data_IF_849865776518
#
_entry.id   IF_849865776518
#
_cell.length_a   1.000
_cell.length_b   1.000
_cell.length_c   1.000
_cell.angle_alpha   90.00
_cell.angle_beta   90.00
_cell.angle_gamma   90.00
#
_symmetry.space_group_name_H-M   'P 1'
#
loop_
_entity.id
_entity.type
_entity.pdbx_description
1 polymer ?
#
# COMPACT_ATOMS: atom_id res chain seq x y z
N UNK A 1 -3.52 -9.98 -23.08
CA UNK A 1 -4.72 -9.20 -22.32
C UNK A 1 -4.66 -7.64 -23.20
N UNK A 2 -6.47 -7.82 -23.26
CA UNK A 2 -6.60 -6.68 -23.96
C UNK A 2 -6.26 -5.33 -23.13
N UNK A 3 -6.19 -4.16 -23.74
CA UNK A 3 -6.05 -2.82 -23.15
C UNK A 3 -6.69 -2.49 -22.33
N UNK A 4 -7.80 -2.51 -22.48
CA UNK A 4 -9.01 -1.60 -21.43
C UNK A 4 -8.77 -2.32 -20.24
N UNK A 5 -8.85 -4.09 -20.23
CA UNK A 5 -8.47 -5.10 -19.62
C UNK A 5 -7.49 -4.90 -18.26
N UNK A 6 -6.20 -4.62 -19.20
CA UNK A 6 -4.67 -3.74 -18.59
C UNK A 6 -5.17 -3.16 -17.67
N UNK A 7 -5.64 -1.71 -18.24
CA UNK A 7 -5.89 -0.47 -17.26
C UNK A 7 -7.32 -0.98 -16.03
N UNK A 8 -8.07 -1.55 -16.40
CA UNK A 8 -8.90 -2.04 -15.51
C UNK A 8 -8.13 -2.97 -14.05
N UNK A 9 -7.22 -3.74 -14.44
CA UNK A 9 -6.66 -4.18 -13.39
C UNK A 9 -5.40 -3.02 -12.38
N UNK A 10 -4.85 -2.23 -12.87
CA UNK A 10 -4.20 -1.56 -13.01
C UNK A 10 -5.18 -0.73 -11.89
N UNK A 11 -5.81 0.27 -12.47
CA UNK A 11 -6.66 0.74 -11.42
C UNK A 11 -7.23 0.52 -10.36
N UNK A 12 -7.86 -1.09 -10.00
CA UNK A 12 -8.60 -1.80 -8.91
C UNK A 12 -7.10 -1.93 -7.88
N UNK A 13 -5.51 -2.52 -8.64
CA UNK A 13 -4.81 -2.38 -7.92
C UNK A 13 -4.29 -1.27 -6.74
N UNK A 14 -3.98 -0.33 -7.54
CA UNK A 14 -3.98 0.74 -6.97
C UNK A 14 -4.52 1.18 -6.46
N UNK A 15 -5.94 1.49 -6.58
CA UNK A 15 -7.16 2.06 -5.60
C UNK A 15 -6.91 0.79 -3.79
N UNK A 16 -7.05 -0.18 -4.40
CA UNK A 16 -6.60 -1.16 -2.98
C UNK A 16 -5.19 -0.54 -2.15
N UNK A 17 -4.03 -0.83 -3.05
CA UNK A 17 -3.14 -0.51 -2.34
C UNK A 17 -3.17 1.40 -1.56
N UNK A 18 -3.93 1.82 -2.62
CA UNK A 18 -4.56 3.14 -1.64
C UNK A 18 -4.92 3.20 -0.26
N UNK A 19 -5.93 2.24 -0.57
CA UNK A 19 -7.07 2.50 0.47
C UNK A 19 -6.09 1.41 2.01
N UNK A 20 -5.34 0.59 1.33
CA UNK A 20 -4.69 -0.13 2.57
C UNK A 20 -3.55 0.94 3.02
N UNK A 21 -3.34 1.13 2.36
CA UNK A 21 -1.99 2.40 2.81
C UNK A 21 -2.47 3.57 3.92
N UNK A 22 -4.08 4.16 3.48
CA UNK A 22 -4.72 4.94 4.59
C UNK A 22 -4.63 4.78 6.06
N UNK A 23 -5.34 3.06 5.73
CA UNK A 23 -5.78 2.26 7.20
C UNK A 23 -4.77 2.20 7.98
N UNK A 24 -3.25 2.01 7.24
CA UNK A 24 -2.15 1.34 7.89
C UNK A 24 -1.61 2.99 8.24
N UNK A 25 -1.95 3.77 7.65
CA UNK A 25 -1.23 5.20 8.44
C UNK A 25 -1.76 5.50 9.48
N UNK A 26 -3.42 5.01 9.92
CA UNK A 26 -3.88 5.22 11.08
C UNK A 26 -3.47 4.33 12.37
N UNK A 27 -3.51 3.16 11.58
CA UNK A 27 -3.12 1.77 12.11
C UNK A 27 -1.67 2.18 13.02
N UNK A 28 -0.64 2.58 12.24
CA UNK A 28 0.82 3.36 12.94
C UNK A 28 0.62 3.64 13.73
N UNK A 29 -0.38 4.51 14.41
CA UNK A 29 -0.71 5.32 15.51
C UNK A 29 -0.78 4.94 16.74
N UNK A 30 -1.20 3.16 16.84
CA UNK A 30 -1.84 2.52 17.87
C UNK A 30 -0.52 1.73 18.01
N UNK A 31 0.74 1.56 17.30
CA UNK A 31 1.76 1.35 17.65
C UNK A 31 2.89 2.22 18.28
N UNK A 32 3.34 2.34 19.73
CA UNK A 32 4.13 3.25 20.47
C UNK A 32 5.83 3.30 19.62
N UNK A 33 5.94 2.60 18.78
CA UNK A 33 7.58 2.44 18.30
C UNK A 33 7.46 2.53 17.08
N UNK A 34 8.25 3.75 16.65
CA UNK A 34 7.92 3.69 15.73
C UNK A 34 8.79 3.10 14.06
N UNK A 35 9.86 2.48 14.89
CA UNK A 35 10.80 1.51 13.98
C UNK A 35 9.72 -0.18 13.45
N UNK A 36 8.55 -0.59 14.56
CA UNK A 36 8.22 -1.08 14.70
C UNK A 36 6.43 -0.76 13.88
N UNK A 37 6.59 0.28 14.15
CA UNK A 37 5.30 1.07 12.91
C UNK A 37 5.58 0.63 11.69
N UNK A 38 6.86 1.18 11.19
CA UNK A 38 7.03 0.86 10.13
C UNK A 38 7.02 -0.41 9.27
N UNK A 39 8.29 -1.36 10.13
CA UNK A 39 8.10 -2.76 9.96
C UNK A 39 6.82 -3.44 9.41
N UNK A 40 5.47 -2.98 10.88
CA UNK A 40 4.43 -3.58 10.46
C UNK A 40 3.99 -3.31 9.02
N UNK A 41 3.84 -1.92 8.72
CA UNK A 41 3.50 -1.38 7.33
C UNK A 41 4.29 -2.08 6.27
N UNK A 42 5.46 -2.47 6.28
CA UNK A 42 6.15 -2.69 5.02
C UNK A 42 6.32 -4.55 5.13
N UNK A 43 5.85 -5.05 5.88
CA UNK A 43 4.82 -7.16 6.00
C UNK A 43 3.93 -6.66 5.69
N UNK A 44 2.67 -5.46 5.77
CA UNK A 44 1.18 -5.70 5.15
C UNK A 44 1.46 -5.45 4.12
N UNK A 45 2.75 -4.22 3.68
CA UNK A 45 2.37 -4.13 1.79
C UNK A 45 3.13 -5.32 0.93
N UNK A 46 4.13 -6.22 2.22
CA UNK A 46 4.64 -7.24 1.08
C UNK A 46 3.03 -8.36 0.64
N UNK A 47 2.47 -8.76 2.02
CA UNK A 47 2.00 -9.28 2.22
C UNK A 47 0.47 -9.11 0.72
N UNK A 48 -0.21 -8.21 1.04
CA UNK A 48 -1.14 -7.50 -0.13
C UNK A 48 -0.92 -7.84 -1.12
N UNK A 49 0.84 -7.84 -1.74
CA UNK A 49 1.43 -7.93 -3.09
C UNK A 49 1.19 -9.40 -3.37
N UNK A 50 1.32 -10.21 -2.48
CA UNK A 50 1.01 -11.69 -2.57
C UNK A 50 -0.16 -11.85 -2.98
N UNK A 51 -1.39 -11.14 -2.57
CA UNK A 51 -2.81 -11.62 -2.19
C UNK A 51 -3.25 -10.78 -3.27
N UNK A 52 -3.04 -9.94 -3.66
CA UNK A 52 -3.59 -9.13 -5.21
C UNK A 52 -3.18 -10.11 -6.51
N UNK A 53 -1.65 -10.34 -5.95
CA UNK A 53 -1.28 -11.38 -6.95
C UNK A 53 -2.17 -12.37 -7.70
N UNK A 54 -2.24 -13.41 -6.27
CA UNK A 54 -3.36 -14.18 -6.17
C UNK A 54 -4.79 -14.11 -6.69
N UNK A 55 -5.47 -12.81 -6.19
CA UNK A 55 -6.80 -12.94 -6.56
C UNK A 55 -7.27 -12.43 -7.98
N UNK A 56 -6.20 -11.21 -8.43
CA UNK A 56 -6.11 -10.29 -9.85
C UNK A 56 -5.05 -11.81 -10.92
N UNK A 57 -5.26 -12.43 -10.42
CA UNK A 57 -4.08 -13.50 -11.61
C UNK A 57 -2.94 -12.79 -12.02
N UNK A 58 -2.37 -11.99 -11.73
CA UNK A 58 -1.36 -11.11 -12.34
C UNK A 58 -0.20 -12.07 -12.27
N UNK A 59 0.10 -11.91 -13.49
CA UNK A 59 1.39 -12.79 -14.08
C UNK A 59 2.58 -11.71 -14.16
N UNK A 60 2.47 -10.24 -13.91
CA UNK A 60 3.58 -9.41 -14.47
C UNK A 60 4.59 -9.47 -13.30
N UNK A 61 5.73 -8.90 -13.23
CA UNK A 61 6.99 -9.12 -12.67
C UNK A 61 6.58 -7.69 -11.74
N UNK A 62 8.22 -7.66 -11.04
CA UNK A 62 8.71 -6.88 -9.60
C UNK A 62 8.61 -5.58 -10.37
N UNK A 63 8.66 -5.00 -11.56
CA UNK A 63 8.84 -3.73 -11.87
C UNK A 63 7.72 -3.03 -11.83
N UNK A 64 6.68 -4.47 -12.23
CA UNK A 64 4.93 -3.50 -12.33
C UNK A 64 4.71 -2.68 -11.17
N UNK A 65 4.64 -3.99 -10.35
CA UNK A 65 4.07 -3.66 -8.87
C UNK A 65 4.76 -2.68 -8.19
N UNK A 66 6.18 -2.16 -8.41
CA UNK A 66 6.84 -0.81 -7.85
C UNK A 66 5.97 0.13 -8.29
N UNK A 67 6.09 0.48 -9.77
CA UNK A 67 5.38 1.24 -10.72
C UNK A 67 3.61 1.45 -10.01
N UNK A 68 2.66 0.43 -9.92
CA UNK A 68 1.33 0.68 -10.03
C UNK A 68 1.03 0.47 -8.81
N UNK A 69 1.32 -0.21 -6.99
CA UNK A 69 0.97 -0.63 -6.22
C UNK A 69 2.08 0.13 -5.05
N UNK A 70 3.40 -0.76 -4.81
CA UNK A 70 4.38 -0.43 -4.09
C UNK A 70 4.98 1.14 -3.53
N UNK A 71 4.60 1.80 -4.91
CA UNK A 71 5.10 3.16 -4.92
C UNK A 71 3.62 3.92 -4.10
N UNK A 72 2.72 4.06 -4.21
CA UNK A 72 1.62 4.63 -3.92
C UNK A 72 1.01 4.14 -2.98
N UNK A 73 1.30 2.89 -2.43
CA UNK A 73 1.40 2.52 -0.65
C UNK A 73 2.25 3.31 0.25
N UNK A 74 3.58 3.33 -0.21
CA UNK A 74 4.50 3.86 0.60
C UNK A 74 4.06 5.23 1.36
N UNK A 75 3.80 5.99 -0.57
CA UNK A 75 3.77 7.34 -0.38
C UNK A 75 3.26 8.05 0.25
N UNK A 76 1.41 7.36 -0.14
CA UNK A 76 0.23 7.30 0.90
C UNK A 76 0.36 7.09 2.51
N UNK A 77 1.18 6.03 2.97
CA UNK A 77 1.45 5.65 4.18
C UNK A 77 2.08 6.29 4.84
N UNK A 78 3.15 6.82 4.57
CA UNK A 78 4.14 8.20 5.10
C UNK A 78 3.51 9.43 4.94
N UNK A 79 2.36 9.94 3.68
CA UNK A 79 1.81 10.57 4.08
C UNK A 79 0.65 10.91 5.48
N UNK A 80 -0.33 10.33 5.38
CA UNK A 80 -1.50 10.07 6.44
C UNK A 80 -0.64 9.67 7.71
N UNK A 81 0.24 8.57 7.72
CA UNK A 81 0.81 8.37 9.37
C UNK A 81 1.96 10.02 9.61
N UNK A 82 2.34 10.63 8.48
CA UNK A 82 2.65 11.70 9.14
C UNK A 82 2.04 13.01 9.63
N UNK A 83 1.28 13.04 8.88
CA UNK A 83 -0.15 13.87 9.30
C UNK A 83 -0.85 13.46 10.46
N UNK A 84 -0.97 12.33 10.73
CA UNK A 84 -1.41 11.57 12.17
C UNK A 84 -0.60 11.96 13.09
N UNK A 85 0.65 11.65 12.83
CA UNK A 85 1.53 11.46 14.16
C UNK A 85 2.06 12.78 14.49
N UNK A 86 1.78 13.97 13.42
CA UNK A 86 2.41 15.55 14.33
C UNK A 86 0.50 15.94 14.24
N UNK A 87 -0.85 15.27 14.31
CA UNK A 87 -1.96 15.92 14.55
C UNK A 87 -1.86 15.15 15.81
N UNK A 88 -1.35 14.05 16.25
CA UNK A 88 -1.85 13.48 17.72
C UNK A 88 -0.75 14.33 18.92
N UNK A 89 0.61 14.68 18.20
CA UNK A 89 1.36 15.67 19.05
C UNK A 89 1.05 16.95 19.45
N UNK A 90 0.41 17.56 18.78
CA UNK A 90 -0.32 18.82 19.18
C UNK A 90 -1.03 18.70 20.11
#
# INVERSE_FOLDING_TARGET
MNLKSYFDVELRTTVVYAVIAVIMGYVSMTINNTAMAALVAIIVLVILTFVLRAVFKIKEGAKWWMGNGVIVYLFLWVIVWTIFYNTYII
#
